data_IF_075030254985
#
_entry.id   IF_075030254985
#
_cell.length_a   1.000
_cell.length_b   1.000
_cell.length_c   1.000
_cell.angle_alpha   90.00
_cell.angle_beta   90.00
_cell.angle_gamma   90.00
#
_symmetry.space_group_name_H-M   'P 1'
#
loop_
_entity.id
_entity.type
_entity.pdbx_description
1 polymer ?
#
# COMPACT_ATOMS: atom_id res chain seq x y z
N UNK A 1 40.09 13.41 9.63
CA UNK A 1 40.68 13.18 8.37
C UNK A 1 38.95 13.34 7.80
N UNK A 2 38.42 14.49 7.35
CA UNK A 2 37.07 14.67 7.33
C UNK A 2 36.71 13.77 5.96
N UNK A 3 36.51 12.65 5.57
CA UNK A 3 36.45 12.31 4.28
C UNK A 3 35.02 13.01 3.44
N UNK A 4 35.24 13.68 2.41
CA UNK A 4 34.53 14.34 1.94
C UNK A 4 33.13 12.96 0.96
N UNK A 5 32.56 12.82 1.56
CA UNK A 5 31.54 12.37 0.77
C UNK A 5 30.72 12.68 -0.49
N UNK A 6 31.10 11.97 -1.39
CA UNK A 6 30.89 12.50 -3.15
C UNK A 6 29.78 12.88 -3.07
N UNK A 7 29.49 13.96 -3.45
CA UNK A 7 27.57 15.19 -3.74
C UNK A 7 27.16 13.50 -4.54
N UNK A 8 27.23 12.98 -5.19
CA UNK A 8 26.48 11.84 -5.57
C UNK A 8 25.78 10.55 -4.45
N UNK A 9 26.82 10.78 -3.79
CA UNK A 9 25.78 9.84 -2.79
C UNK A 9 24.80 10.93 -1.62
N UNK A 10 25.17 11.86 -1.21
CA UNK A 10 24.43 12.37 -0.61
C UNK A 10 22.74 12.97 -1.36
N UNK A 11 23.13 13.02 -2.95
CA UNK A 11 21.57 13.36 -3.75
C UNK A 11 20.64 12.09 -3.48
N UNK A 12 21.06 10.61 -3.42
CA UNK A 12 21.01 9.20 -3.58
C UNK A 12 19.74 9.24 -2.50
N UNK A 13 20.70 9.40 -0.69
CA UNK A 13 19.66 9.38 0.02
C UNK A 13 18.79 10.32 0.45
N UNK A 14 19.41 11.03 -0.38
CA UNK A 14 17.87 12.79 -0.17
C UNK A 14 16.68 12.26 -0.66
N UNK A 15 16.82 11.46 -2.13
CA UNK A 15 16.14 11.43 -3.04
C UNK A 15 15.58 10.15 -2.30
N UNK A 16 16.24 8.82 -1.84
CA UNK A 16 15.69 8.10 -0.49
C UNK A 16 14.49 8.19 0.37
N UNK A 17 14.26 9.31 0.81
CA UNK A 17 13.66 9.75 2.58
C UNK A 17 13.26 10.87 1.97
N UNK A 18 13.11 11.61 0.37
CA UNK A 18 11.69 11.98 0.14
C UNK A 18 10.78 10.90 -0.74
N UNK A 19 11.01 9.84 -1.40
CA UNK A 19 10.73 8.84 -1.54
C UNK A 19 10.11 7.95 -0.87
N UNK A 20 10.61 7.73 0.58
CA UNK A 20 9.90 7.31 2.09
C UNK A 20 8.62 7.96 2.39
N UNK A 21 8.89 9.20 2.16
CA UNK A 21 7.91 10.44 2.70
C UNK A 21 6.42 10.02 1.52
N UNK A 22 6.67 10.23 0.55
CA UNK A 22 6.04 10.18 -0.48
C UNK A 22 4.91 8.51 -0.34
N UNK A 23 5.73 8.00 -0.12
CA UNK A 23 4.93 6.50 0.13
C UNK A 23 4.32 6.05 1.21
N UNK A 24 4.45 6.86 2.13
CA UNK A 24 3.69 6.74 3.58
C UNK A 24 1.83 7.07 3.17
N UNK A 25 2.08 8.52 2.53
CA UNK A 25 1.09 8.72 2.03
C UNK A 25 0.57 8.39 1.11
N UNK A 26 0.86 7.37 -0.32
CA UNK A 26 0.67 6.88 -0.89
C UNK A 26 -0.18 5.45 -0.26
N UNK A 27 0.39 4.92 0.68
CA UNK A 27 0.65 3.52 1.18
C UNK A 27 -1.23 4.07 2.33
N UNK A 28 -1.05 5.11 2.94
CA UNK A 28 -2.38 5.57 3.58
C UNK A 28 -3.36 5.66 2.64
N UNK A 29 -3.39 6.13 1.95
CA UNK A 29 -4.31 6.10 0.48
C UNK A 29 -5.09 4.90 0.05
N UNK A 30 -3.79 3.91 -0.45
CA UNK A 30 -4.09 2.56 -1.08
C UNK A 30 -5.02 2.46 0.29
N UNK A 31 -4.66 1.77 1.32
CA UNK A 31 -5.29 1.09 2.18
C UNK A 31 -6.65 1.24 2.18
N UNK A 32 -6.92 2.73 2.06
CA UNK A 32 -8.56 3.27 2.60
C UNK A 32 -9.10 2.93 1.35
N UNK A 33 -8.61 3.12 0.39
CA UNK A 33 -9.08 2.57 -1.31
C UNK A 33 -9.52 1.37 -1.42
N UNK A 34 -8.35 0.47 -0.61
CA UNK A 34 -8.95 -0.74 -0.68
C UNK A 34 -10.31 -1.16 0.51
N UNK A 35 -10.51 -0.24 1.63
CA UNK A 35 -11.72 -0.02 2.27
C UNK A 35 -13.09 0.44 1.70
N UNK A 36 -12.63 1.44 0.76
CA UNK A 36 -13.85 2.20 0.26
C UNK A 36 -14.37 0.84 -0.65
N UNK A 37 -13.23 0.25 -1.63
CA UNK A 37 -13.73 -0.78 -2.91
C UNK A 37 -14.71 -1.87 -2.23
N UNK A 38 -13.94 -2.50 -1.07
CA UNK A 38 -14.66 -3.66 -0.26
C UNK A 38 -16.06 -3.28 0.30
N UNK A 39 -16.13 -1.68 0.87
CA UNK A 39 -17.28 -1.08 1.06
C UNK A 39 -18.69 -1.07 0.41
N UNK A 40 -18.07 -0.39 -1.02
CA UNK A 40 -18.64 -0.49 -2.21
C UNK A 40 -19.28 -2.07 -2.60
N UNK A 41 -18.80 -2.82 -2.99
CA UNK A 41 -19.12 -3.68 -3.46
C UNK A 41 -20.31 -5.06 -2.07
N UNK A 42 -19.87 -4.53 -0.86
CA UNK A 42 -21.09 -5.06 0.17
C UNK A 42 -22.38 -4.38 0.03
N UNK A 43 -21.89 -3.09 -0.22
CA UNK A 43 -23.15 -2.33 -0.15
C UNK A 43 -24.04 -2.14 -1.56
N UNK A 44 -23.49 -2.53 -2.56
CA UNK A 44 -24.37 -2.37 -4.01
C UNK A 44 -24.41 -3.95 -4.45
N UNK A 45 -23.64 -5.19 -3.96
CA UNK A 45 -24.00 -6.21 -4.28
C UNK A 45 -25.96 -6.98 -4.35
N UNK A 46 -26.54 -6.28 -3.61
CA UNK A 46 -27.98 -6.43 -3.38
C UNK A 46 -28.38 -5.76 -4.85
N UNK A 47 -28.20 -4.60 -5.32
CA UNK A 47 -28.68 -4.18 -6.51
C UNK A 47 -28.49 -5.13 -7.40
N UNK A 48 -26.95 -5.48 -7.77
CA UNK A 48 -26.45 -6.10 -8.76
C UNK A 48 -27.19 -7.46 -8.78
N UNK A 49 -27.24 -8.14 -7.46
CA UNK A 49 -28.27 -9.28 -7.54
C UNK A 49 -29.89 -9.31 -8.26
N UNK A 50 -30.41 -8.12 -7.77
CA UNK A 50 -31.63 -7.58 -8.54
C UNK A 50 -31.51 -7.68 -10.46
N UNK A 51 -30.53 -6.82 -10.22
CA UNK A 51 -30.23 -7.24 -11.89
C UNK A 51 -29.55 -8.41 -12.95
N UNK A 52 -29.53 -9.35 -11.84
CA UNK A 52 -29.12 -10.91 -12.31
C UNK A 52 -27.62 -10.66 -12.74
N UNK A 53 -26.87 -9.42 -11.96
CA UNK A 53 -25.34 -9.75 -11.98
C UNK A 53 -24.74 -9.92 -11.02
N UNK A 54 -23.53 -9.70 -10.37
CA UNK A 54 -22.85 -9.70 -9.14
C UNK A 54 -21.45 -9.09 -8.78
N UNK A 55 -21.28 -8.31 -8.10
CA UNK A 55 -20.01 -7.40 -7.06
C UNK A 55 -19.16 -8.59 -7.16
N UNK A 56 -19.23 -9.63 -7.07
CA UNK A 56 -18.32 -10.63 -6.81
C UNK A 56 -16.83 -10.47 -7.52
N UNK A 57 -15.76 -10.56 -6.44
CA UNK A 57 -14.11 -9.91 -6.89
C UNK A 57 -13.78 -7.86 -7.16
N UNK A 58 -15.11 -7.34 -7.18
CA UNK A 58 -14.84 -6.17 -7.26
C UNK A 58 -13.79 -5.32 -6.63
N UNK A 59 -13.66 -5.75 -4.77
CA UNK A 59 -13.16 -5.67 -3.97
C UNK A 59 -11.55 -5.78 -4.23
N UNK A 60 -11.33 -6.71 -4.88
CA UNK A 60 -10.10 -7.37 -5.17
C UNK A 60 -9.37 -6.83 -6.28
N UNK A 61 -10.34 -6.47 -7.41
CA UNK A 61 -9.78 -6.18 -8.62
C UNK A 61 -9.26 -4.39 -8.62
N UNK A 62 -10.44 -3.83 -7.80
CA UNK A 62 -10.73 -2.14 -7.66
C UNK A 62 -10.05 -1.71 -6.11
N UNK A 63 -9.41 -2.71 -5.57
CA UNK A 63 -9.25 -2.31 -4.29
C UNK A 63 -7.66 -2.79 -3.64
N UNK A 64 -8.28 -4.13 -4.29
CA UNK A 64 -6.66 -4.59 -3.44
C UNK A 64 -5.54 -5.15 -4.77
N UNK A 65 -5.78 -4.76 -6.26
CA UNK A 65 -4.96 -4.82 -7.35
C UNK A 65 -4.12 -3.20 -6.70
N UNK A 66 -5.08 -2.40 -7.13
CA UNK A 66 -4.07 -1.13 -6.61
C UNK A 66 -3.51 -1.02 -5.22
N UNK A 67 -3.77 -2.03 -4.45
CA UNK A 67 -2.74 -1.75 -3.35
C UNK A 67 -1.18 -2.14 -3.66
N UNK A 68 -1.33 -3.61 -3.92
CA UNK A 68 -0.75 -4.37 -4.19
C UNK A 68 0.49 -3.75 -5.56
N UNK A 69 -0.22 -2.89 -6.10
CA UNK A 69 0.39 -2.13 -7.14
C UNK A 69 1.58 -1.38 -6.41
N UNK A 70 0.88 -0.46 -5.74
CA UNK A 70 1.49 0.70 -4.74
C UNK A 70 2.91 0.07 -3.70
N UNK A 71 2.56 -1.75 -3.70
CA UNK A 71 3.76 -2.18 -2.60
C UNK A 71 4.74 -2.32 -3.77
N UNK A 72 4.62 -2.64 -5.14
CA UNK A 72 5.84 -2.91 -6.34
C UNK A 72 6.18 -1.98 -6.28
N UNK A 73 4.93 -0.60 -6.51
CA UNK A 73 6.03 0.91 -6.75
C UNK A 73 6.77 1.24 -5.84
N UNK A 74 6.19 1.05 -4.75
CA UNK A 74 7.07 1.28 -3.24
C UNK A 74 8.62 0.39 -3.31
N UNK A 75 8.49 -1.00 -3.89
CA UNK A 75 9.90 -1.40 -3.68
C UNK A 75 10.55 -0.83 -4.83
N UNK A 76 9.87 -1.16 -6.26
CA UNK A 76 10.08 -0.69 -7.10
C UNK A 76 10.80 0.84 -7.31
N UNK A 77 10.84 1.65 -6.25
CA UNK A 77 11.32 2.65 -5.74
C UNK A 77 12.45 2.66 -4.48
N UNK A 78 12.22 2.12 -3.67
CA UNK A 78 13.57 2.60 -2.91
C UNK A 78 13.93 1.25 -2.91
N UNK A 79 14.32 0.15 -3.01
CA UNK A 79 15.16 -0.72 -3.50
C UNK A 79 15.93 -0.40 -4.22
N UNK A 80 16.49 0.17 -5.69
CA UNK A 80 17.47 0.82 -6.44
C UNK A 80 18.03 1.84 -5.49
N UNK A 81 17.10 2.75 -5.27
CA UNK A 81 17.51 4.00 -4.16
C UNK A 81 18.34 3.66 -2.99
N UNK A 82 18.03 2.74 -2.19
CA UNK A 82 18.51 1.81 -1.03
C UNK A 82 20.22 1.26 -1.36
N UNK A 83 20.15 0.95 -2.59
CA UNK A 83 20.98 -0.12 -2.84
C UNK A 83 22.26 1.01 -3.40
N UNK A 84 21.62 1.97 -4.33
CA UNK A 84 22.99 3.34 -4.32
C UNK A 84 23.39 3.95 -3.66
N UNK A 85 22.25 4.03 -2.49
CA UNK A 85 22.80 4.80 -0.92
C UNK A 85 23.86 4.11 -0.37
N UNK A 86 23.33 2.48 0.21
CA UNK A 86 23.84 1.77 1.16
C UNK A 86 24.31 0.34 1.09
N UNK A 87 24.19 -0.15 -0.64
CA UNK A 87 24.13 -1.41 -1.00
C UNK A 87 23.48 -2.10 0.01
N UNK A 88 23.56 -3.30 0.09
CA UNK A 88 22.91 -4.13 0.97
C UNK A 88 22.24 -3.73 2.30
N UNK A 89 22.62 -2.64 3.15
CA UNK A 89 22.08 -2.35 3.95
C UNK A 89 20.60 -1.15 3.79
N UNK A 90 21.36 -0.43 2.27
CA UNK A 90 19.45 0.11 2.24
C UNK A 90 18.28 -0.79 1.06
N UNK A 91 18.87 -2.25 0.98
CA UNK A 91 17.76 -3.38 0.61
C UNK A 91 16.83 -3.05 1.59
N UNK A 92 17.73 -3.47 2.52
CA UNK A 92 17.37 -3.87 4.29
C UNK A 92 16.23 -2.91 4.37
N UNK A 93 16.76 -1.23 4.74
CA UNK A 93 16.12 -0.16 5.00
C UNK A 93 15.03 0.04 4.25
N UNK A 94 15.07 0.05 2.84
CA UNK A 94 14.02 0.36 2.08
C UNK A 94 13.14 -0.91 2.12
N UNK A 95 13.06 -2.44 2.11
CA UNK A 95 12.25 -3.29 2.54
C UNK A 95 11.63 -3.20 3.60
N UNK A 96 12.26 -2.44 4.74
CA UNK A 96 11.36 -1.87 6.06
C UNK A 96 10.44 -1.09 6.32
N UNK A 97 11.26 0.13 5.56
CA UNK A 97 10.23 1.22 5.07
C UNK A 97 9.09 0.58 4.67
N UNK A 98 8.82 0.39 2.92
CA UNK A 98 7.82 -0.27 2.59
C UNK A 98 6.73 -1.35 4.04
N UNK A 99 7.70 -1.54 4.66
CA UNK A 99 6.96 -2.56 5.76
C UNK A 99 6.15 -1.62 6.58
N UNK A 100 6.81 -0.55 6.66
CA UNK A 100 6.63 0.37 8.04
C UNK A 100 5.29 1.43 7.79
N UNK A 101 5.44 1.84 6.66
CA UNK A 101 4.85 2.34 5.45
C UNK A 101 3.19 1.93 5.21
N UNK A 102 3.11 0.14 4.78
CA UNK A 102 2.10 -0.57 4.92
C UNK A 102 1.26 -0.30 6.27
N UNK A 103 2.02 -0.81 7.20
CA UNK A 103 1.33 -0.84 8.38
C UNK A 103 0.80 0.60 9.21
N UNK A 104 1.09 1.62 8.79
CA UNK A 104 0.89 2.87 8.90
C UNK A 104 -0.32 2.86 8.35
N UNK A 105 -0.56 2.60 7.02
CA UNK A 105 -1.69 2.75 6.14
C UNK A 105 -2.98 1.83 6.74
N UNK A 106 -2.33 0.22 6.54
CA UNK A 106 -3.39 -0.18 7.80
C UNK A 106 -4.25 0.32 9.14
N UNK A 107 -3.42 0.66 10.07
CA UNK A 107 -3.89 1.55 11.13
C UNK A 107 -4.58 2.55 10.73
N UNK A 108 -4.25 3.37 10.10
CA UNK A 108 -4.82 4.44 9.52
C UNK A 108 -6.25 4.01 8.65
N UNK A 109 -6.48 3.39 8.12
CA UNK A 109 -7.50 2.38 7.52
C UNK A 109 -8.23 2.12 8.59
N UNK A 110 -7.92 1.43 9.50
CA UNK A 110 -8.40 0.71 10.82
C UNK A 110 -9.29 1.59 11.74
N UNK A 111 -8.34 3.04 11.97
CA UNK A 111 -9.41 3.87 12.35
C UNK A 111 -10.32 4.47 11.65
N UNK A 112 -10.37 4.72 10.62
CA UNK A 112 -11.21 5.70 9.08
C UNK A 112 -12.60 4.20 9.14
N UNK A 113 -12.37 2.87 9.02
CA UNK A 113 -13.56 1.77 8.82
C UNK A 113 -13.72 1.85 10.00
N UNK A 114 -13.79 2.47 11.44
CA UNK A 114 -13.95 1.68 12.95
C UNK A 114 -13.81 0.50 13.28
N UNK A 115 -12.70 -0.05 12.86
CA UNK A 115 -12.16 -0.91 12.98
C UNK A 115 -12.26 -2.79 11.90
N UNK A 116 -13.05 -2.00 10.99
CA UNK A 116 -13.97 -2.82 10.29
C UNK A 116 -13.09 -2.79 9.10
N UNK A 117 -12.35 -2.69 8.43
CA UNK A 117 -11.13 -3.10 7.47
C UNK A 117 -10.82 -3.99 6.90
N UNK A 118 -10.79 -4.76 7.14
CA UNK A 118 -10.77 -6.21 7.30
C UNK A 118 -11.49 -7.34 7.26
N UNK A 119 -12.61 -6.50 7.73
CA UNK A 119 -13.98 -7.62 7.86
C UNK A 119 -14.91 -7.17 6.67
N UNK A 120 -14.78 -6.00 6.25
CA UNK A 120 -14.88 -5.56 4.78
C UNK A 120 -14.72 -6.71 3.57
N UNK A 121 -13.38 -7.00 3.61
CA UNK A 121 -12.63 -8.02 2.85
C UNK A 121 -13.70 -9.47 3.25
N UNK A 122 -13.99 -10.01 4.26
CA UNK A 122 -14.22 -11.48 4.45
C UNK A 122 -15.59 -11.59 4.15
N UNK A 123 -16.61 -10.75 3.92
CA UNK A 123 -17.75 -11.05 3.81
C UNK A 123 -18.09 -10.88 1.87
N UNK A 124 -16.99 -10.67 1.42
CA UNK A 124 -17.55 -10.33 -0.41
C UNK A 124 -16.61 -11.93 -1.27
N UNK A 125 -16.57 -12.97 0.06
CA UNK A 125 -16.32 -14.06 -0.56
C UNK A 125 -17.34 -15.12 -0.71
N UNK A 126 -17.54 -15.45 -2.18
CA UNK A 126 -18.70 -16.24 -2.66
C UNK A 126 -18.66 -17.23 -1.81
N UNK A 127 -17.75 -17.76 -1.35
CA UNK A 127 -17.70 -19.49 -0.35
C UNK A 127 -17.67 -19.12 0.92
N UNK A 128 -18.18 -17.80 1.50
CA UNK A 128 -18.53 -17.75 3.19
C UNK A 128 -20.34 -18.59 2.90
N UNK A 129 -20.37 -19.12 4.08
CA UNK A 129 -21.68 -19.70 4.12
C UNK A 129 -22.33 -19.17 4.85
#
# INVERSE_FOLDING_TARGET
MSESQPVTARGTQTGFWISVGMIFVVMVVSWNWYGLAQFEAQTDQSKALAANTTMAGFGAVVGAAPLALAHLLSLGLLLPLGWRGWRWKGLAIGLAMTIAASVLGIVAGQLVWGGALFELGVHNDPMSP
#
